data_IF_823126578388
#
_entry.id   IF_823126578388
#
_cell.length_a   1.000
_cell.length_b   1.000
_cell.length_c   1.000
_cell.angle_alpha   90.00
_cell.angle_beta   90.00
_cell.angle_gamma   90.00
#
_symmetry.space_group_name_H-M   'P 1'
#
loop_
_entity.id
_entity.type
_entity.pdbx_description
1 polymer ?
#
# COMPACT_ATOMS: atom_id res chain seq x y z
N UNK A 1 -20.13 -3.73 96.80
CA UNK A 1 -20.99 -3.39 95.95
C UNK A 1 -20.00 -2.45 95.13
N UNK A 2 -19.27 -3.02 93.97
CA UNK A 2 -19.82 -3.22 92.66
C UNK A 2 -19.13 -2.70 91.77
N UNK A 3 -17.41 -2.81 91.30
CA UNK A 3 -17.53 -2.58 90.04
C UNK A 3 -17.60 -1.96 88.88
N UNK A 4 -17.04 -1.38 87.89
CA UNK A 4 -15.67 -2.16 86.68
C UNK A 4 -15.44 -0.77 86.01
N UNK A 5 -14.17 -1.23 85.33
CA UNK A 5 -13.57 -0.06 83.91
C UNK A 5 -14.89 -0.16 82.73
N UNK A 6 -14.43 1.01 81.98
CA UNK A 6 -14.68 0.71 80.99
C UNK A 6 -14.44 2.48 80.14
N UNK A 7 -12.78 2.10 79.45
CA UNK A 7 -12.14 2.55 78.43
C UNK A 7 -13.17 3.17 77.04
N UNK A 8 -13.40 4.17 76.99
CA UNK A 8 -13.05 4.13 75.12
C UNK A 8 -12.50 5.28 74.97
N UNK A 9 -12.28 5.39 73.77
CA UNK A 9 -10.65 5.92 72.96
C UNK A 9 -10.75 6.59 71.99
N UNK A 10 -9.85 7.80 71.99
CA UNK A 10 -8.92 8.35 70.58
C UNK A 10 -9.96 9.03 69.38
N UNK A 11 -9.55 10.09 68.80
CA UNK A 11 -8.87 10.29 67.72
C UNK A 11 -8.39 11.57 67.91
N UNK A 12 -7.15 11.96 67.76
CA UNK A 12 -6.60 13.19 67.79
C UNK A 12 -6.12 13.72 66.23
N UNK A 13 -6.22 14.56 64.88
CA UNK A 13 -5.68 14.46 63.65
C UNK A 13 -4.40 13.95 63.66
N UNK A 14 -4.32 13.53 62.42
CA UNK A 14 -3.06 13.43 61.53
C UNK A 14 -2.16 14.21 60.89
N UNK A 15 -0.79 14.42 61.10
CA UNK A 15 -0.13 15.08 60.80
C UNK A 15 -0.32 15.47 58.96
N UNK A 16 0.00 16.47 58.29
CA UNK A 16 -0.31 17.07 56.92
C UNK A 16 1.53 16.73 56.74
N UNK A 17 0.81 15.45 55.69
CA UNK A 17 1.85 15.37 54.62
C UNK A 17 1.99 16.33 53.83
N UNK A 18 3.36 16.77 53.89
CA UNK A 18 3.98 17.97 52.71
C UNK A 18 4.37 16.92 51.50
N UNK A 19 3.62 17.37 50.39
CA UNK A 19 3.87 16.51 48.90
C UNK A 19 5.04 17.03 48.38
N UNK A 20 5.74 16.08 48.71
CA UNK A 20 6.98 16.55 47.65
C UNK A 20 6.61 16.90 46.23
N UNK A 21 6.97 17.68 45.41
CA UNK A 21 7.10 18.30 44.23
C UNK A 21 7.68 16.92 43.45
N UNK A 22 7.27 16.42 41.87
CA UNK A 22 7.60 15.74 41.18
C UNK A 22 9.40 16.17 40.62
N UNK A 23 10.01 15.23 40.79
CA UNK A 23 11.60 15.85 39.99
C UNK A 23 10.86 16.27 38.66
N UNK A 24 12.19 16.82 38.10
CA UNK A 24 12.17 17.45 36.77
C UNK A 24 12.54 16.05 35.37
N UNK A 25 11.22 16.49 34.82
CA UNK A 25 11.99 15.51 33.91
C UNK A 25 13.10 15.79 32.97
N UNK A 26 14.10 15.06 32.84
CA UNK A 26 15.30 15.24 31.88
C UNK A 26 14.54 16.24 30.35
N UNK A 27 15.85 16.48 29.71
CA UNK A 27 14.93 17.34 28.50
C UNK A 27 15.21 16.38 27.47
N UNK A 28 13.64 15.61 27.30
CA UNK A 28 13.43 14.92 26.40
C UNK A 28 14.12 15.53 24.90
N UNK A 29 14.92 15.61 24.64
CA UNK A 29 15.16 15.82 22.61
C UNK A 29 14.64 14.63 21.59
N UNK A 30 13.03 15.03 22.12
CA UNK A 30 11.87 14.01 21.36
C UNK A 30 11.82 14.97 20.44
N UNK A 31 12.18 15.05 19.36
CA UNK A 31 11.61 15.90 18.17
C UNK A 31 10.71 14.58 17.90
N UNK A 32 9.70 14.91 18.24
CA UNK A 32 8.21 13.74 17.67
C UNK A 32 8.80 13.63 16.38
N UNK A 33 9.35 13.03 15.98
CA UNK A 33 9.37 11.93 14.30
C UNK A 33 8.29 11.46 14.66
N UNK A 34 7.23 11.75 13.75
CA UNK A 34 6.08 11.64 13.53
C UNK A 34 6.51 9.76 12.44
N UNK A 35 5.53 8.71 13.35
CA UNK A 35 5.35 7.08 12.54
C UNK A 35 4.78 7.77 11.02
N UNK A 36 5.40 7.34 10.13
CA UNK A 36 5.27 7.35 8.57
C UNK A 36 5.26 5.73 8.18
N UNK A 37 4.89 5.32 7.22
CA UNK A 37 4.99 4.53 6.30
C UNK A 37 5.42 4.21 5.09
N UNK A 38 5.54 3.49 4.54
CA UNK A 38 5.93 3.93 2.71
C UNK A 38 5.27 1.90 2.44
N UNK A 39 4.79 1.82 1.44
CA UNK A 39 3.87 0.65 0.73
C UNK A 39 4.75 0.67 -0.86
N UNK A 40 4.93 -0.84 -1.21
CA UNK A 40 5.56 -0.82 -2.34
C UNK A 40 4.84 -2.44 -3.06
N UNK A 41 4.50 -2.59 -4.45
CA UNK A 41 4.44 -4.11 -4.93
C UNK A 41 5.66 -4.70 -5.05
N UNK A 42 5.15 -6.15 -4.63
CA UNK A 42 5.98 -7.29 -4.77
C UNK A 42 5.25 -8.56 -5.48
N UNK A 43 6.28 -9.23 -6.40
CA UNK A 43 5.62 -10.47 -6.63
C UNK A 43 5.05 -11.53 -5.65
N UNK A 44 4.00 -11.90 -6.09
CA UNK A 44 4.06 -13.62 -4.99
C UNK A 44 5.16 -14.14 -4.44
N UNK A 45 6.39 -14.43 -5.99
CA UNK A 45 7.51 -15.16 -5.39
C UNK A 45 7.94 -14.33 -4.30
N UNK A 46 8.53 -12.98 -4.65
CA UNK A 46 8.92 -12.35 -3.95
C UNK A 46 8.55 -11.97 -1.95
N UNK A 47 7.13 -11.83 -2.53
CA UNK A 47 6.34 -11.79 -0.97
C UNK A 47 7.08 -13.19 -0.25
N UNK A 48 6.92 -14.13 -0.34
CA UNK A 48 7.46 -15.66 -0.04
C UNK A 48 8.82 -15.34 0.27
N UNK A 49 9.63 -14.71 -0.81
CA UNK A 49 11.16 -14.41 -0.07
C UNK A 49 11.61 -13.71 1.12
N UNK A 50 10.48 -12.89 1.19
CA UNK A 50 10.31 -11.42 2.01
C UNK A 50 10.16 -12.38 3.51
N UNK A 51 9.13 -13.20 3.54
CA UNK A 51 8.69 -13.62 4.14
C UNK A 51 9.38 -15.05 5.27
N UNK A 52 10.22 -15.71 4.21
CA UNK A 52 11.17 -16.35 4.79
C UNK A 52 10.46 -17.91 4.80
N UNK A 53 10.92 -19.11 5.87
CA UNK A 53 10.54 -20.42 6.18
C UNK A 53 10.09 -19.81 7.82
N UNK A 54 8.83 -19.95 7.63
CA UNK A 54 7.98 -19.72 9.35
C UNK A 54 8.20 -18.24 9.32
N UNK A 55 8.78 -17.26 8.60
CA UNK A 55 8.12 -15.94 8.79
C UNK A 55 9.81 -15.58 8.81
N UNK A 56 10.87 -16.45 9.08
CA UNK A 56 11.61 -15.73 9.92
C UNK A 56 12.99 -14.76 9.61
N UNK A 57 12.68 -14.49 8.33
CA UNK A 57 13.34 -13.14 7.37
C UNK A 57 12.29 -11.74 7.70
N UNK A 58 11.42 -12.02 7.58
CA UNK A 58 10.32 -10.90 7.79
C UNK A 58 10.74 -10.28 9.49
N UNK A 59 10.83 -11.61 10.10
CA UNK A 59 11.20 -11.32 11.75
C UNK A 59 12.32 -10.56 12.25
N UNK A 60 13.38 -11.27 11.07
CA UNK A 60 14.86 -10.81 11.26
C UNK A 60 14.77 -9.24 10.66
N UNK A 61 14.23 -8.82 9.84
CA UNK A 61 14.09 -7.23 9.25
C UNK A 61 13.70 -6.92 9.63
N UNK A 62 12.62 -7.07 10.62
CA UNK A 62 11.36 -6.09 11.56
C UNK A 62 12.54 -5.93 13.06
N UNK A 63 13.25 -6.74 13.37
CA UNK A 63 14.76 -6.94 14.47
C UNK A 63 15.80 -5.82 14.19
N UNK A 64 16.15 -6.08 12.98
CA UNK A 64 17.17 -5.46 12.60
C UNK A 64 16.61 -3.70 12.48
N UNK A 65 15.98 -3.41 11.37
CA UNK A 65 15.04 -2.32 11.31
C UNK A 65 14.65 -1.72 12.24
N UNK A 66 13.91 -1.80 12.98
CA UNK A 66 13.31 -1.72 14.23
C UNK A 66 11.60 -1.19 13.68
N UNK A 67 11.18 -1.29 12.55
CA UNK A 67 10.49 -0.78 11.59
C UNK A 67 9.44 -2.08 11.64
N UNK A 68 8.01 -1.59 11.74
CA UNK A 68 6.90 -2.69 11.44
C UNK A 68 6.48 -3.21 10.37
N UNK A 69 6.81 -4.41 9.54
CA UNK A 69 6.80 -4.76 8.63
C UNK A 69 5.44 -5.82 8.11
N UNK A 70 4.28 -5.17 7.30
CA UNK A 70 3.40 -6.01 7.38
C UNK A 70 3.32 -6.44 5.70
N UNK A 71 2.72 -7.50 5.46
CA UNK A 71 2.38 -7.80 3.85
C UNK A 71 1.08 -8.19 3.49
N UNK A 72 0.34 -7.65 2.62
CA UNK A 72 -1.03 -8.18 2.43
C UNK A 72 -1.30 -9.39 2.25
N UNK A 73 -2.37 -10.06 2.62
CA UNK A 73 -2.54 -11.77 2.63
C UNK A 73 -2.40 -12.69 1.64
N UNK A 74 -2.36 -13.25 1.56
CA UNK A 74 -2.13 -14.38 0.00
C UNK A 74 -3.65 -14.41 -0.52
N UNK A 75 -3.92 -14.20 -2.15
CA UNK A 75 -4.71 -13.80 -2.90
C UNK A 75 -4.67 -11.98 -2.86
N UNK A 76 -4.74 -11.22 -1.84
CA UNK A 76 -5.07 -9.70 -1.61
C UNK A 76 -4.15 -8.98 -2.38
N UNK A 77 -4.42 -8.94 -3.89
CA UNK A 77 -3.35 -8.34 -4.77
C UNK A 77 -3.86 -6.86 -5.06
N UNK A 78 -2.74 -6.09 -5.61
CA UNK A 78 -3.05 -4.53 -5.68
C UNK A 78 -3.88 -4.34 -6.83
N UNK A 79 -5.09 -4.29 -7.39
CA UNK A 79 -6.17 -3.82 -8.80
C UNK A 79 -5.71 -3.82 -9.91
N UNK A 80 -5.54 -4.78 -10.87
CA UNK A 80 -4.98 -4.55 -12.21
C UNK A 80 -3.56 -5.49 -12.06
N UNK A 81 -3.06 -6.32 -10.64
CA UNK A 81 -2.00 -6.67 -10.65
C UNK A 81 -1.87 -8.00 -10.06
N UNK A 82 -1.32 -8.87 -9.97
CA UNK A 82 -0.70 -10.24 -9.52
C UNK A 82 0.01 -9.57 -8.46
N UNK A 83 0.25 -8.69 -8.06
CA UNK A 83 1.40 -7.86 -6.89
C UNK A 83 0.49 -7.90 -5.81
N UNK A 84 1.04 -8.64 -4.81
CA UNK A 84 1.39 -8.01 -3.45
C UNK A 84 1.71 -7.02 -2.89
N UNK A 85 1.29 -6.62 -1.86
CA UNK A 85 1.37 -5.54 -0.96
C UNK A 85 2.46 -5.18 0.57
N UNK A 86 3.47 -4.50 0.11
CA UNK A 86 4.23 -4.73 1.57
C UNK A 86 4.30 -3.14 2.02
N UNK A 87 3.99 -3.29 3.58
CA UNK A 87 4.09 -1.77 3.79
C UNK A 87 4.91 -1.83 4.98
N UNK A 88 5.88 -1.25 5.14
CA UNK A 88 6.74 -0.96 6.13
C UNK A 88 6.26 0.54 7.38
N UNK A 89 6.26 0.46 8.08
CA UNK A 89 6.09 1.50 8.94
C UNK A 89 6.90 1.73 10.14
N UNK A 90 7.30 3.32 10.71
CA UNK A 90 8.23 2.95 12.01
C UNK A 90 8.44 4.85 11.66
N UNK A 91 9.48 5.08 12.53
CA UNK A 91 10.62 6.42 11.93
C UNK A 91 11.36 6.24 10.91
N UNK A 92 11.37 7.59 10.27
CA UNK A 92 12.28 7.84 8.49
C UNK A 92 13.42 6.91 8.60
N UNK A 93 14.36 6.88 9.57
CA UNK A 93 15.66 5.77 9.84
C UNK A 93 15.04 4.48 9.87
N UNK A 94 13.96 3.88 10.19
CA UNK A 94 13.61 2.60 10.45
C UNK A 94 13.19 2.10 9.23
N UNK A 95 12.47 2.70 8.92
CA UNK A 95 11.87 2.65 7.19
C UNK A 95 12.93 2.26 6.43
N UNK A 96 13.88 3.30 6.10
CA UNK A 96 15.04 3.36 5.33
C UNK A 96 15.82 2.08 5.18
N UNK A 97 16.21 1.63 6.79
CA UNK A 97 17.03 0.31 7.13
C UNK A 97 16.17 -0.80 6.39
N UNK A 98 14.70 -0.93 6.80
CA UNK A 98 13.76 -2.00 6.47
C UNK A 98 14.05 -1.88 4.62
N UNK A 99 13.71 -0.72 4.09
CA UNK A 99 13.84 -1.01 2.61
C UNK A 99 14.98 -1.63 2.12
N UNK A 100 16.11 -1.08 2.83
CA UNK A 100 17.61 -1.79 2.29
C UNK A 100 17.26 -3.48 2.41
N UNK A 101 17.10 -3.71 3.63
CA UNK A 101 16.67 -4.89 3.60
C UNK A 101 16.26 -5.63 2.82
N UNK A 102 15.04 -5.33 2.52
CA UNK A 102 14.03 -5.88 1.82
C UNK A 102 14.20 -5.47 0.15
N UNK A 103 14.89 -4.52 -0.26
CA UNK A 103 14.94 -4.43 -1.69
C UNK A 103 16.54 -5.38 -1.83
N UNK A 104 17.68 -5.20 -1.33
CA UNK A 104 19.11 -5.99 -1.09
C UNK A 104 18.73 -7.67 -1.26
N UNK A 105 17.45 -8.05 -0.68
CA UNK A 105 16.70 -9.56 -0.64
C UNK A 105 16.20 -9.76 -2.04
N UNK A 106 15.31 -8.84 -2.51
CA UNK A 106 14.98 -8.72 -3.65
C UNK A 106 15.71 -8.96 -5.26
N UNK A 107 16.57 -8.46 -4.78
CA UNK A 107 17.75 -8.32 -6.05
C UNK A 107 18.43 -9.78 -6.12
N UNK A 108 18.92 -10.10 -5.09
CA UNK A 108 20.06 -11.09 -4.76
C UNK A 108 18.60 -12.35 -5.28
N UNK A 109 17.51 -12.78 -5.53
CA UNK A 109 16.31 -13.11 -5.72
C UNK A 109 16.31 -13.17 -7.30
N UNK A 110 16.51 -12.29 -8.35
CA UNK A 110 16.26 -11.77 -9.68
C UNK A 110 17.72 -12.09 -10.41
N UNK A 111 19.35 -12.36 -9.36
CA UNK A 111 20.39 -12.38 -9.98
C UNK A 111 20.35 -13.84 -10.31
N UNK A 112 19.63 -15.10 -10.01
CA UNK A 112 19.75 -16.56 -9.75
C UNK A 112 18.57 -17.18 -11.34
N UNK A 113 18.37 -16.12 -11.78
CA UNK A 113 17.43 -16.28 -13.46
C UNK A 113 17.46 -16.11 -14.69
N UNK A 114 18.36 -15.71 -15.04
CA UNK A 114 18.80 -14.77 -16.40
C UNK A 114 20.11 -14.46 -16.35
N UNK A 115 21.47 -14.65 -17.11
CA UNK A 115 22.61 -15.28 -17.51
C UNK A 115 22.14 -13.97 -18.97
N UNK A 116 22.25 -12.70 -18.61
CA UNK A 116 21.55 -11.91 -19.63
C UNK A 116 22.86 -10.40 -19.35
N UNK A 117 23.87 -10.00 -20.48
CA UNK A 117 24.16 -8.79 -20.41
C UNK A 117 23.97 -7.51 -20.82
N UNK A 118 22.87 -6.94 -19.55
CA UNK A 118 22.58 -6.06 -19.64
C UNK A 118 22.29 -5.90 -17.78
N UNK A 119 22.73 -5.01 -17.63
CA UNK A 119 23.04 -5.12 -15.94
C UNK A 119 21.24 -4.10 -15.87
N UNK A 120 20.90 -5.44 -14.76
CA UNK A 120 19.30 -5.41 -14.29
C UNK A 120 18.87 -4.36 -13.83
N UNK A 121 18.62 -3.52 -14.41
CA UNK A 121 17.48 -2.38 -13.73
C UNK A 121 16.82 -2.71 -13.44
N UNK A 122 16.64 -2.84 -11.92
CA UNK A 122 15.83 -3.35 -11.40
C UNK A 122 14.35 -2.17 -10.77
N UNK A 123 13.32 -2.52 -10.67
CA UNK A 123 12.11 -1.11 -11.06
C UNK A 123 11.21 -1.72 -9.47
N UNK A 124 11.45 -1.12 -9.05
CA UNK A 124 10.61 -0.93 -7.34
C UNK A 124 9.43 -0.06 -8.49
N UNK A 125 8.07 -0.05 -7.37
CA UNK A 125 6.75 0.34 -7.48
C UNK A 125 6.26 0.54 -6.02
N UNK A 126 6.09 1.64 -5.69
CA UNK A 126 5.58 2.63 -4.76
C UNK A 126 4.41 2.51 -4.95
N UNK A 127 3.42 2.49 -3.63
CA UNK A 127 1.78 2.63 -3.59
C UNK A 127 1.84 3.91 -2.75
N UNK A 128 1.16 5.12 -3.62
CA UNK A 128 0.83 6.14 -2.91
C UNK A 128 -0.35 6.99 -3.24
N UNK A 129 -1.14 7.20 -1.89
CA UNK A 129 -2.15 7.87 -2.29
C UNK A 129 -2.75 9.06 -2.75
N UNK A 130 -3.42 9.14 -3.98
CA UNK A 130 -3.53 9.93 -4.75
C UNK A 130 -3.66 11.61 -4.15
N UNK A 131 -4.00 12.39 -2.98
CA UNK A 131 -4.08 12.83 -2.35
C UNK A 131 -3.00 13.21 -2.19
N UNK A 132 -1.87 12.44 -1.63
CA UNK A 132 -0.47 12.81 -1.67
C UNK A 132 0.63 12.92 -2.70
N UNK A 133 0.03 12.31 -3.94
CA UNK A 133 0.67 12.66 -5.05
C UNK A 133 0.90 13.86 -5.56
N UNK A 134 0.03 14.57 -5.41
CA UNK A 134 0.16 16.01 -5.89
C UNK A 134 1.66 16.73 -4.74
N UNK A 135 1.96 16.51 -3.88
CA UNK A 135 2.63 17.11 -3.07
C UNK A 135 4.21 16.11 -3.53
N UNK A 136 4.34 15.30 -3.92
CA UNK A 136 5.13 14.22 -4.41
C UNK A 136 5.49 15.48 -5.66
N UNK A 137 4.62 15.39 -6.65
CA UNK A 137 4.84 16.13 -8.43
C UNK A 137 5.24 17.54 -7.94
N UNK A 138 4.04 18.69 -6.97
CA UNK A 138 4.85 19.14 -6.79
C UNK A 138 4.16 21.20 -8.05
N UNK A 139 4.41 21.76 -7.57
CA UNK A 139 3.52 22.72 -8.33
C UNK A 139 5.10 22.76 -9.86
N UNK A 140 3.91 22.33 -10.90
CA UNK A 140 4.50 22.33 -12.04
C UNK A 140 5.68 21.41 -12.52
N UNK A 141 5.79 20.38 -11.81
CA UNK A 141 6.37 19.45 -11.76
C UNK A 141 7.92 19.54 -11.03
N UNK A 142 8.43 20.33 -10.51
CA UNK A 142 9.14 21.05 -9.76
C UNK A 142 10.03 19.95 -8.90
N UNK A 143 9.08 19.68 -7.75
CA UNK A 143 9.03 19.02 -6.91
C UNK A 143 9.98 17.44 -7.64
N UNK A 144 9.31 16.79 -8.09
CA UNK A 144 9.35 15.56 -8.66
C UNK A 144 10.86 15.65 -9.75
N UNK A 145 10.90 17.02 -10.50
CA UNK A 145 12.02 16.99 -10.84
C UNK A 145 13.48 17.50 -10.07
N UNK A 146 13.33 17.46 -9.01
CA UNK A 146 14.15 17.77 -7.70
C UNK A 146 14.88 16.37 -7.32
N UNK A 147 13.74 15.57 -7.16
CA UNK A 147 13.67 14.17 -6.43
C UNK A 147 14.74 12.84 -8.05
N UNK A 148 14.10 13.42 -9.40
CA UNK A 148 15.21 12.69 -10.13
C UNK A 148 16.45 13.26 -10.31
N UNK A 149 16.71 14.54 -10.79
CA UNK A 149 18.28 15.40 -10.30
C UNK A 149 19.10 14.80 -9.16
N UNK A 150 18.39 15.08 -7.69
CA UNK A 150 19.01 14.54 -6.62
C UNK A 150 19.04 12.88 -6.54
N UNK A 151 18.51 12.18 -6.79
CA UNK A 151 18.73 10.69 -6.90
C UNK A 151 19.16 10.41 -8.00
N UNK A 152 19.18 10.54 -8.88
CA UNK A 152 19.71 10.43 -10.55
C UNK A 152 18.87 9.24 -11.01
N UNK A 153 17.62 9.05 -9.83
CA UNK A 153 16.88 7.63 -10.26
C UNK A 153 15.52 8.20 -11.22
N UNK A 154 15.53 7.07 -12.39
CA UNK A 154 14.15 7.91 -12.96
C UNK A 154 12.87 6.86 -12.51
N UNK A 155 12.41 8.27 -11.80
CA UNK A 155 10.90 8.29 -11.37
C UNK A 155 9.58 8.38 -12.36
N UNK A 156 8.55 7.64 -12.41
CA UNK A 156 7.51 7.93 -12.80
C UNK A 156 6.20 7.44 -12.57
N UNK A 157 5.19 8.63 -12.30
CA UNK A 157 3.79 8.56 -11.25
C UNK A 157 2.98 7.77 -12.67
N UNK A 158 2.43 6.91 -12.31
CA UNK A 158 1.37 5.91 -13.09
C UNK A 158 0.58 7.10 -13.45
N UNK A 159 -0.76 7.58 -14.16
CA UNK A 159 -1.72 8.00 -14.50
C UNK A 159 -2.79 8.00 -13.44
N UNK A 160 -3.89 8.27 -13.31
CA UNK A 160 -4.94 8.23 -12.55
C UNK A 160 -5.71 7.53 -13.20
N UNK A 161 -5.93 6.37 -12.67
CA UNK A 161 -6.40 5.74 -13.64
C UNK A 161 -7.68 4.92 -12.78
N UNK A 162 -8.85 5.83 -13.20
CA UNK A 162 -10.18 5.63 -12.46
C UNK A 162 -10.69 4.21 -12.85
N UNK A 163 -9.81 3.12 -13.29
CA UNK A 163 -10.59 2.44 -13.76
C UNK A 163 -11.32 0.61 -12.87
N UNK A 164 -10.74 0.99 -11.08
CA UNK A 164 -10.83 0.70 -10.48
C UNK A 164 -11.78 1.54 -9.26
N UNK A 165 -12.97 0.79 -9.30
CA UNK A 165 -13.98 1.34 -8.16
C UNK A 165 -13.13 1.56 -6.89
N UNK A 166 -13.20 3.02 -6.34
CA UNK A 166 -12.70 2.85 -5.17
C UNK A 166 -10.98 2.31 -4.58
N UNK A 167 -10.56 2.70 -5.88
CA UNK A 167 -8.59 2.52 -6.44
C UNK A 167 -8.50 4.22 -6.10
N UNK A 168 -7.95 4.60 -4.84
CA UNK A 168 -7.50 5.95 -4.69
C UNK A 168 -6.05 6.48 -4.12
N UNK A 169 -5.08 4.83 -4.89
CA UNK A 169 -3.80 4.68 -5.13
C UNK A 169 -3.36 4.99 -6.09
N UNK A 170 -1.98 5.52 -6.44
CA UNK A 170 -1.14 5.66 -7.45
C UNK A 170 -0.14 4.80 -7.70
N UNK A 171 0.64 4.58 -8.69
CA UNK A 171 2.09 3.89 -8.63
C UNK A 171 2.90 4.68 -8.96
N UNK A 172 4.28 4.87 -7.85
CA UNK A 172 5.23 5.91 -8.40
C UNK A 172 6.45 4.37 -8.57
N UNK A 173 6.92 4.74 -9.99
CA UNK A 173 8.22 3.71 -10.43
C UNK A 173 9.60 4.10 -10.17
N UNK A 174 10.11 3.62 -9.13
CA UNK A 174 11.18 4.00 -9.70
C UNK A 174 12.20 3.03 -10.83
N UNK A 175 13.42 3.62 -11.16
CA UNK A 175 14.27 2.63 -12.32
C UNK A 175 15.61 3.05 -12.02
N UNK A 176 16.73 2.43 -11.75
CA UNK A 176 18.11 2.83 -11.88
C UNK A 176 18.89 1.52 -10.97
N UNK A 177 19.85 2.23 -10.76
CA UNK A 177 20.60 1.06 -9.10
C UNK A 177 20.28 0.75 -8.28
N UNK A 178 20.36 0.11 -7.27
CA UNK A 178 20.29 0.11 -5.30
C UNK A 178 20.76 1.25 -5.24
N UNK A 179 21.42 1.87 -4.93
CA UNK A 179 21.94 2.95 -4.74
C UNK A 179 20.96 4.76 -5.15
N UNK A 180 20.91 5.04 -6.00
CA UNK A 180 19.74 5.49 -6.72
C UNK A 180 18.24 5.61 -6.12
N UNK A 181 17.93 4.21 -6.32
CA UNK A 181 16.42 4.20 -5.61
C UNK A 181 16.21 4.13 -4.17
N UNK A 182 17.26 3.80 -3.60
CA UNK A 182 17.37 4.17 -2.20
C UNK A 182 17.26 5.41 -1.94
N UNK A 183 17.98 6.63 -2.62
CA UNK A 183 17.99 8.14 -2.61
C UNK A 183 16.53 8.60 -3.19
N UNK A 184 16.30 8.10 -3.87
CA UNK A 184 14.93 8.49 -4.62
C UNK A 184 13.55 8.26 -3.56
N UNK A 185 13.51 7.08 -2.49
CA UNK A 185 12.71 6.19 -1.91
C UNK A 185 12.53 7.40 -0.75
N UNK A 186 14.20 7.61 -0.18
CA UNK A 186 14.12 9.02 1.17
C UNK A 186 13.31 10.13 0.92
N UNK A 187 13.67 10.60 -0.22
CA UNK A 187 13.39 11.86 -0.39
C UNK A 187 11.53 11.84 -0.71
N UNK A 188 11.11 10.80 -1.47
CA UNK A 188 9.59 10.42 -1.36
C UNK A 188 8.87 10.22 -0.18
N UNK A 189 9.99 9.49 1.03
CA UNK A 189 9.11 9.25 2.09
C UNK A 189 8.98 10.38 3.33
N UNK A 190 10.43 11.22 2.67
CA UNK A 190 10.34 12.43 3.55
C UNK A 190 9.39 13.54 3.52
N UNK A 191 9.48 13.88 1.96
CA UNK A 191 8.41 14.22 1.55
C UNK A 191 6.43 13.98 1.97
N UNK A 192 6.40 12.82 1.50
CA UNK A 192 5.25 12.15 2.36
C UNK A 192 4.54 12.28 3.99
N UNK A 193 6.22 12.08 5.03
CA UNK A 193 5.82 12.30 6.03
C UNK A 193 5.27 14.20 6.45
N UNK A 194 6.10 14.83 5.66
CA UNK A 194 5.63 16.54 5.18
C UNK A 194 3.63 16.36 5.30
N UNK A 195 2.86 15.61 4.92
CA UNK A 195 1.46 15.47 4.19
C UNK A 195 0.62 15.05 5.96
N UNK A 196 -0.33 15.67 6.13
CA UNK A 196 -1.01 15.44 7.57
C UNK A 196 -1.97 14.38 7.03
N UNK A 197 -2.41 14.45 5.56
CA UNK A 197 -3.11 13.21 5.60
C UNK A 197 -2.66 12.14 5.23
N UNK A 198 -1.53 11.99 4.90
CA UNK A 198 -0.82 10.80 4.39
C UNK A 198 -0.73 9.79 6.00
N UNK A 199 -0.10 10.40 7.06
CA UNK A 199 -0.44 9.71 7.92
C UNK A 199 -1.55 9.08 8.51
N UNK A 200 -2.73 9.90 8.51
CA UNK A 200 -3.80 9.34 8.95
C UNK A 200 -4.78 7.66 7.88
N UNK A 201 -4.15 7.79 6.55
CA UNK A 201 -4.42 6.31 5.91
C UNK A 201 -3.56 4.95 6.49
N UNK A 202 -3.03 5.02 7.22
CA UNK A 202 -2.08 4.27 7.77
C UNK A 202 -2.84 3.19 8.69
N UNK A 203 -4.19 3.37 9.29
CA UNK A 203 -5.21 2.86 9.79
C UNK A 203 -5.74 1.96 9.12
N UNK A 204 -5.65 2.06 7.74
CA UNK A 204 -6.17 0.39 6.65
C UNK A 204 -5.55 0.10 5.58
N UNK A 205 -3.93 -0.27 5.75
CA UNK A 205 -2.70 -0.46 5.23
C UNK A 205 -3.23 -1.41 3.84
N UNK A 206 -4.50 -2.00 3.99
CA UNK A 206 -4.47 -2.91 2.78
C UNK A 206 -6.06 -2.89 2.69
N UNK A 207 -6.63 -1.77 2.14
CA UNK A 207 -8.10 -1.44 1.26
C UNK A 207 -8.78 -1.91 0.01
N UNK A 208 -7.97 -3.12 -0.13
CA UNK A 208 -8.88 -4.01 -1.24
C UNK A 208 -8.89 -5.22 -1.34
N UNK A 209 -10.12 -4.95 -0.82
CA UNK A 209 -10.78 -6.97 -0.45
C UNK A 209 -10.78 -7.66 -1.75
N UNK A 210 -9.99 -8.83 -1.63
CA UNK A 210 -9.79 -9.49 -2.85
C UNK A 210 -11.49 -9.82 -2.92
N UNK A 211 -11.69 -9.07 -4.79
CA UNK A 211 -13.21 -9.68 -5.82
C UNK A 211 -13.51 -11.33 -5.77
N UNK A 212 -13.29 -11.87 -4.68
CA UNK A 212 -13.56 -13.22 -3.68
C UNK A 212 -14.80 -13.30 -4.82
N UNK A 213 -15.46 -13.41 -5.62
CA UNK A 213 -16.83 -13.92 -6.00
C UNK A 213 -16.82 -15.43 -5.89
N UNK A 214 -17.20 -15.68 -5.01
CA UNK A 214 -17.30 -17.76 -3.94
C UNK A 214 -17.85 -18.11 -5.22
N UNK A 215 -17.97 -18.70 -6.46
CA UNK A 215 -18.83 -19.89 -7.11
C UNK A 215 -18.54 -20.52 -8.60
N UNK A 216 -17.08 -19.85 -9.35
CA UNK A 216 -16.34 -20.35 -10.51
C UNK A 216 -15.57 -20.89 -10.43
N UNK A 217 -15.05 -21.91 -10.97
CA UNK A 217 -13.35 -22.42 -11.41
C UNK A 217 -13.69 -22.08 -12.56
N UNK A 218 -12.74 -21.23 -13.28
CA UNK A 218 -12.80 -20.54 -14.96
C UNK A 218 -11.98 -19.37 -14.84
N UNK A 219 -10.83 -19.34 -15.58
CA UNK A 219 -10.14 -18.56 -15.69
C UNK A 219 -10.61 -16.98 -15.80
N UNK A 220 -9.58 -15.87 -15.70
CA UNK A 220 -10.21 -14.49 -15.51
C UNK A 220 -10.77 -13.71 -16.81
N UNK A 221 -11.86 -14.01 -17.09
CA UNK A 221 -12.56 -12.81 -17.85
C UNK A 221 -12.17 -11.01 -17.78
N UNK A 222 -11.12 -10.29 -18.70
CA UNK A 222 -11.21 -9.24 -18.58
C UNK A 222 -12.38 -8.26 -18.72
N UNK A 223 -12.90 -7.57 -18.51
CA UNK A 223 -14.28 -6.90 -18.67
C UNK A 223 -14.31 -6.21 -20.16
N UNK A 224 -14.73 -6.24 -21.24
CA UNK A 224 -14.93 -5.25 -21.56
C UNK A 224 -16.46 -4.80 -21.11
N UNK A 225 -16.74 -3.26 -21.31
CA UNK A 225 -17.83 -2.50 -20.81
C UNK A 225 -18.55 -2.66 -22.24
N UNK A 226 -20.03 -3.46 -21.30
CA UNK A 226 -20.87 -2.89 -21.92
C UNK A 226 -21.82 -1.28 -22.52
N UNK A 227 -21.97 -0.87 -23.95
CA UNK A 227 -22.58 0.28 -24.22
C UNK A 227 -23.86 0.78 -23.93
N UNK A 228 -24.27 1.33 -23.76
CA UNK A 228 -25.42 2.09 -23.20
C UNK A 228 -26.62 1.97 -24.38
N UNK A 229 -27.77 1.13 -23.39
CA UNK A 229 -29.44 1.22 -24.31
C UNK A 229 -30.17 0.60 -23.63
N UNK A 230 -31.29 1.03 -23.52
CA UNK A 230 -32.45 1.24 -22.64
C UNK A 230 -33.41 0.15 -21.92
N UNK A 231 -35.12 0.65 -21.57
CA UNK A 231 -35.30 -0.03 -20.64
C UNK A 231 -35.88 -1.39 -21.48
N UNK A 232 -36.40 -2.29 -20.19
CA UNK A 232 -37.52 -3.42 -20.65
C UNK A 232 -38.83 -3.15 -20.48
N UNK A 233 -39.43 -3.61 -21.64
CA UNK A 233 -41.01 -4.37 -21.70
C UNK A 233 -41.37 -5.80 -22.15
N UNK A 234 -41.78 -5.68 -20.89
CA UNK A 234 -42.61 -7.03 -20.77
C UNK A 234 -42.85 -8.56 -22.24
N UNK A 235 -42.42 -9.39 -21.67
CA UNK A 235 -42.94 -10.69 -22.23
C UNK A 235 -44.50 -11.24 -21.94
N UNK A 236 -45.07 -10.78 -23.27
CA UNK A 236 -46.19 -11.59 -23.42
C UNK A 236 -45.94 -12.67 -24.34
N UNK A 237 -46.47 -14.01 -24.17
CA UNK A 237 -46.18 -14.89 -24.83
C UNK A 237 -47.56 -15.23 -25.66
N UNK A 238 -47.24 -15.19 -27.31
CA UNK A 238 -48.42 -15.88 -28.20
C UNK A 238 -47.42 -16.94 -29.06
N UNK A 239 -47.99 -18.14 -28.67
CA UNK A 239 -47.64 -19.09 -29.60
C UNK A 239 -48.14 -19.53 -31.17
N UNK A 240 -47.61 -20.25 -31.89
CA UNK A 240 -47.24 -19.75 -33.22
C UNK A 240 -48.53 -19.79 -34.26
N UNK A 241 -48.64 -19.77 -35.48
CA UNK A 241 -48.92 -19.99 -36.80
C UNK A 241 -48.99 -18.93 -37.76
N UNK A 242 -48.01 -19.75 -38.69
CA UNK A 242 -48.30 -19.38 -40.20
C UNK A 242 -47.12 -19.34 -40.77
N UNK A 243 -46.63 -19.65 -42.43
CA UNK A 243 -46.38 -19.44 -43.54
C UNK A 243 -45.66 -18.29 -43.73
N UNK A 244 -44.86 -17.77 -44.17
CA UNK A 244 -44.19 -17.15 -45.11
C UNK A 244 -42.79 -16.85 -46.04
N UNK A 245 -42.68 -17.41 -46.78
CA UNK A 245 -41.01 -17.05 -47.13
C UNK A 245 -40.26 -16.23 -47.09
N UNK A 246 -38.96 -16.24 -47.32
CA UNK A 246 -38.23 -14.84 -47.17
C UNK A 246 -36.82 -14.84 -47.16
N UNK A 247 -36.18 -15.00 -48.35
CA UNK A 247 -34.81 -14.95 -49.06
C UNK A 247 -33.59 -14.24 -47.81
N UNK A 248 -32.79 -15.58 -47.57
CA UNK A 248 -31.19 -15.11 -47.16
C UNK A 248 -30.93 -13.92 -48.42
N UNK A 249 -30.00 -12.77 -48.16
CA UNK A 249 -29.50 -11.78 -48.96
C UNK A 249 -28.31 -11.48 -47.75
N UNK A 250 -27.29 -11.73 -48.12
CA UNK A 250 -26.08 -11.54 -47.91
C UNK A 250 -26.14 -9.61 -47.78
N UNK A 251 -25.20 -9.16 -47.19
CA UNK A 251 -24.69 -7.56 -47.07
C UNK A 251 -23.30 -7.71 -45.66
N UNK A 252 -22.18 -8.01 -46.50
CA UNK A 252 -20.85 -6.96 -47.65
C UNK A 252 -20.45 -6.52 -45.90
N UNK A 253 -19.49 -7.17 -45.59
CA UNK A 253 -18.42 -6.39 -45.09
C UNK A 253 -17.95 -5.81 -45.93
N UNK A 254 -17.53 -4.18 -45.64
CA UNK A 254 -16.54 -3.49 -46.09
C UNK A 254 -15.53 -3.00 -45.13
N UNK A 255 -14.43 -3.53 -46.00
CA UNK A 255 -13.20 -3.32 -44.71
C UNK A 255 -12.36 -1.89 -46.04
N UNK A 256 -11.98 -1.04 -45.59
CA UNK A 256 -11.08 0.02 -45.81
C UNK A 256 -9.78 -0.48 -45.93
N UNK A 257 -8.71 -0.14 -46.77
CA UNK A 257 -7.47 -0.33 -46.56
C UNK A 257 -6.88 1.03 -45.97
N UNK A 258 -5.77 0.39 -45.32
CA UNK A 258 -4.62 1.80 -45.54
C UNK A 258 -4.05 1.93 -46.55
N UNK A 259 -3.64 3.40 -47.07
CA UNK A 259 -2.80 3.67 -47.38
C UNK A 259 -2.91 5.35 -48.18
#
# INVERSE_FOLDING_TARGET
>A
MESTESSYVSSPEGPRKHAASPPPKPPSLDSEEKPTYIRFLVSNSAAGSVIGKGGSTITDFQSQSGARIQLSRNHEFFPGTTDRIIMVSGAINEIQRAVELILSKLLSELHSEDDNDAEPKTKVRLVVPNGSCGGIIGKGGVTIRSFIEDSQAGIKISPQDNNYYGQNDRLVMLTGTFDEQMRAIELIVSKLAEDPHYAQSMNSPFSYPGVYFSGYQGVPYTYVLPSVAPPAYNAVNYRPNGTAGGKLQNSKVLVFPLI
#
